data_IF_147178990744
#
_entry.id   IF_147178990744
#
_cell.length_a   1.000
_cell.length_b   1.000
_cell.length_c   1.000
_cell.angle_alpha   90.00
_cell.angle_beta   90.00
_cell.angle_gamma   90.00
#
_symmetry.space_group_name_H-M   'P 1'
#
loop_
_entity.id
_entity.type
_entity.pdbx_description
1 polymer ?
#
# COMPACT_ATOMS: atom_id res chain seq x y z
N UNK A 1 17.03 -12.29 -18.41
CA UNK A 1 15.47 -12.78 -17.67
C UNK A 1 15.58 -13.30 -16.15
N UNK A 2 15.13 -12.45 -15.38
CA UNK A 2 15.68 -13.26 -14.48
C UNK A 2 14.41 -13.76 -13.87
N UNK A 3 14.52 -15.40 -13.77
CA UNK A 3 13.33 -15.96 -12.56
C UNK A 3 13.58 -15.82 -11.78
N UNK A 4 12.56 -14.70 -10.81
CA UNK A 4 12.79 -14.61 -9.48
C UNK A 4 12.04 -15.95 -9.33
N UNK A 5 12.74 -16.79 -8.32
CA UNK A 5 12.40 -18.10 -7.71
C UNK A 5 11.34 -17.74 -6.33
N UNK A 6 10.14 -18.21 -6.71
CA UNK A 6 9.71 -18.05 -5.43
C UNK A 6 10.10 -18.41 -4.02
N UNK A 7 10.15 -18.03 -3.12
CA UNK A 7 10.94 -18.59 -1.91
C UNK A 7 10.27 -19.73 -1.38
N UNK A 8 11.23 -20.84 -0.84
CA UNK A 8 10.70 -22.13 -0.90
C UNK A 8 9.53 -22.20 0.64
N UNK A 9 10.11 -21.22 1.15
CA UNK A 9 9.15 -20.87 2.57
C UNK A 9 7.50 -19.99 1.95
N UNK A 10 7.25 -18.98 0.94
CA UNK A 10 5.88 -18.62 0.45
C UNK A 10 4.81 -20.19 0.03
N UNK A 11 5.20 -21.14 0.21
CA UNK A 11 5.12 -22.40 -0.47
C UNK A 11 4.51 -23.13 0.41
N UNK A 12 5.77 -23.03 2.25
CA UNK A 12 5.31 -24.57 2.80
C UNK A 12 4.08 -23.37 3.56
N UNK A 13 3.74 -22.10 3.39
CA UNK A 13 1.84 -21.84 4.15
C UNK A 13 0.94 -22.76 3.80
N UNK A 14 0.99 -23.09 2.23
CA UNK A 14 0.16 -23.54 1.74
C UNK A 14 0.18 -25.26 1.35
N UNK A 15 -0.18 -25.52 2.64
CA UNK A 15 -0.68 -27.35 3.06
C UNK A 15 -2.07 -27.50 2.72
N UNK A 16 -2.85 -26.96 3.07
CA UNK A 16 -4.12 -27.30 2.50
C UNK A 16 -5.30 -26.65 1.81
N UNK A 17 -5.95 -27.31 0.80
CA UNK A 17 -6.73 -26.65 -0.21
C UNK A 17 -7.98 -25.95 0.60
N UNK A 18 -7.63 -24.47 0.53
CA UNK A 18 -9.01 -23.92 1.05
C UNK A 18 -10.75 -24.03 0.34
N UNK A 19 -10.34 -24.83 -0.78
CA UNK A 19 -11.75 -25.24 -1.18
C UNK A 19 -12.72 -26.76 -0.89
N UNK A 20 -11.55 -27.83 -0.38
CA UNK A 20 -12.10 -29.45 -0.08
C UNK A 20 -11.23 -29.39 0.96
N UNK A 21 -10.57 -29.05 1.61
CA UNK A 21 -9.14 -29.33 2.90
C UNK A 21 -8.87 -30.48 2.74
N UNK A 22 -8.41 -30.96 1.29
CA UNK A 22 -7.01 -31.98 0.72
C UNK A 22 -6.16 -31.42 0.92
N UNK A 23 -4.88 -32.27 1.21
CA UNK A 23 -3.23 -31.51 0.94
C UNK A 23 -3.37 -31.24 -0.84
N UNK A 24 -2.54 -29.96 -0.07
CA UNK A 24 -2.36 -29.41 -1.97
C UNK A 24 -0.44 -29.74 -1.81
N UNK A 25 -0.52 -30.32 -3.58
CA UNK A 25 0.87 -30.71 -4.22
C UNK A 25 1.49 -29.60 -5.06
N UNK A 26 2.98 -29.09 -4.94
CA UNK A 26 3.50 -28.61 -5.87
C UNK A 26 3.38 -29.18 -7.30
N UNK A 27 2.91 -28.17 -8.22
CA UNK A 27 3.11 -28.35 -9.60
C UNK A 27 3.74 -27.38 -10.84
N UNK A 28 4.42 -27.49 -11.43
CA UNK A 28 4.97 -26.71 -12.29
C UNK A 28 3.79 -26.48 -13.06
N UNK A 29 3.33 -24.97 -13.23
CA UNK A 29 1.94 -24.77 -14.40
C UNK A 29 2.59 -23.30 -15.26
N UNK A 30 2.61 -23.25 -16.14
CA UNK A 30 2.95 -22.02 -17.22
C UNK A 30 4.26 -21.11 -16.68
N UNK A 31 5.00 -22.40 -16.39
CA UNK A 31 6.51 -22.14 -16.06
C UNK A 31 6.86 -21.50 -14.79
N UNK A 32 5.29 -21.89 -13.55
CA UNK A 32 5.61 -21.49 -12.02
C UNK A 32 5.21 -22.58 -11.43
N UNK A 33 5.57 -23.00 -10.23
CA UNK A 33 5.72 -23.93 -9.42
C UNK A 33 4.38 -23.54 -8.52
N UNK A 34 3.14 -24.19 -8.36
CA UNK A 34 1.74 -23.31 -7.69
C UNK A 34 1.23 -24.75 -6.98
N UNK A 35 0.93 -24.33 -5.72
CA UNK A 35 -0.02 -25.28 -4.67
C UNK A 35 -1.07 -25.68 -5.90
N UNK A 36 -1.35 -26.97 -6.13
CA UNK A 36 -2.84 -27.50 -6.80
C UNK A 36 -3.54 -28.76 -5.58
N UNK A 37 -4.42 -28.85 -6.15
CA UNK A 37 -5.38 -29.64 -5.12
C UNK A 37 -5.78 -30.84 -6.12
N UNK A 38 -5.02 -32.16 -5.44
CA UNK A 38 -5.08 -33.18 -6.78
C UNK A 38 -6.43 -33.93 -6.71
N UNK A 39 -7.48 -33.39 -5.66
CA UNK A 39 -8.47 -34.07 -5.02
C UNK A 39 -9.61 -33.12 -6.54
N UNK A 40 -9.76 -31.55 -6.10
CA UNK A 40 -10.85 -31.14 -6.51
C UNK A 40 -9.93 -29.99 -7.69
N UNK A 41 -8.87 -30.04 -8.63
CA UNK A 41 -8.25 -29.19 -9.60
C UNK A 41 -8.19 -27.67 -8.97
N UNK A 42 -8.31 -27.57 -7.62
CA UNK A 42 -7.70 -25.94 -7.66
C UNK A 42 -6.23 -25.65 -7.35
N UNK A 43 -6.21 -24.38 -7.94
CA UNK A 43 -4.72 -23.90 -8.19
C UNK A 43 -4.85 -22.74 -7.56
N UNK A 44 -3.80 -22.65 -6.30
CA UNK A 44 -3.21 -21.17 -5.69
C UNK A 44 -2.77 -20.32 -6.31
N UNK A 45 -3.12 -19.12 -6.40
CA UNK A 45 -1.95 -18.21 -7.22
C UNK A 45 -1.29 -17.21 -5.99
N UNK A 46 -0.25 -17.45 -5.90
CA UNK A 46 0.18 -16.24 -5.35
C UNK A 46 0.12 -14.97 -5.89
N UNK A 47 -0.19 -14.33 -5.49
CA UNK A 47 -0.51 -12.39 -6.23
C UNK A 47 -0.26 -11.52 -4.94
N UNK A 48 0.49 -10.71 -5.90
CA UNK A 48 0.78 -9.39 -4.63
C UNK A 48 -0.49 -9.07 -3.84
N UNK A 49 -0.43 -8.33 -2.69
CA UNK A 49 -1.67 -8.21 -2.07
C UNK A 49 -1.90 -7.05 -2.32
N UNK A 50 -3.04 -6.04 -2.74
CA UNK A 50 -3.27 -4.56 -3.47
C UNK A 50 -3.21 -4.04 -1.74
N UNK A 51 -2.55 -2.89 -2.02
CA UNK A 51 -2.31 -1.85 -1.30
C UNK A 51 -2.75 -0.42 -1.71
N UNK A 52 -3.11 0.39 -1.16
CA UNK A 52 -3.21 1.60 -1.61
C UNK A 52 -2.36 3.05 -0.20
N UNK A 53 -1.80 4.01 -0.71
CA UNK A 53 -0.93 4.97 -0.31
C UNK A 53 -1.48 6.06 -0.90
N UNK A 54 -1.75 7.16 0.13
CA UNK A 54 -2.48 8.63 0.39
C UNK A 54 -1.18 9.58 -0.11
N UNK A 55 -0.79 10.69 -1.37
CA UNK A 55 0.11 11.98 -0.66
C UNK A 55 -1.18 12.81 -0.77
N UNK A 56 -1.02 13.49 0.24
CA UNK A 56 -1.42 14.67 0.74
C UNK A 56 -0.41 15.58 1.27
N UNK A 57 -0.81 16.38 -0.20
CA UNK A 57 0.40 17.40 -0.02
C UNK A 57 -0.19 19.16 0.14
N UNK A 58 0.16 19.89 0.88
CA UNK A 58 -0.39 21.67 1.22
C UNK A 58 0.67 22.02 1.81
N UNK A 59 0.91 23.56 1.09
CA UNK A 59 2.20 24.08 1.09
C UNK A 59 3.24 24.00 1.49
N UNK A 60 3.54 22.43 0.67
CA UNK A 60 5.31 22.44 0.84
C UNK A 60 5.27 21.46 2.23
N UNK A 61 4.27 21.01 2.51
CA UNK A 61 4.12 19.86 3.94
C UNK A 61 3.37 18.82 3.13
N UNK A 62 3.64 17.65 3.71
CA UNK A 62 3.44 16.32 3.28
C UNK A 62 2.28 15.72 4.77
N UNK A 63 1.39 14.95 4.49
CA UNK A 63 0.81 14.30 6.16
C UNK A 63 1.14 13.28 5.70
N UNK A 64 1.43 12.67 7.01
CA UNK A 64 2.15 11.55 7.61
C UNK A 64 1.23 11.06 8.57
N UNK A 65 1.40 10.06 8.84
CA UNK A 65 0.66 9.06 10.28
C UNK A 65 1.77 8.50 11.04
N UNK A 66 1.99 8.29 12.28
CA UNK A 66 2.75 7.48 12.93
C UNK A 66 1.87 6.33 13.09
N UNK A 67 2.45 4.96 12.86
CA UNK A 67 1.97 4.01 13.15
C UNK A 67 2.03 2.95 14.68
N UNK A 68 0.50 2.58 15.02
CA UNK A 68 0.49 2.17 16.22
C UNK A 68 0.74 0.66 16.37
N UNK A 69 0.84 0.06 14.99
CA UNK A 69 0.59 -1.62 14.94
C UNK A 69 2.33 -2.22 13.57
N UNK A 70 2.78 -3.35 13.74
CA UNK A 70 3.55 -4.01 13.09
C UNK A 70 2.91 -4.14 11.36
N UNK A 71 4.23 -4.21 10.59
CA UNK A 71 5.37 -4.04 10.38
C UNK A 71 5.74 -2.28 10.60
N UNK A 72 6.77 -2.06 11.34
CA UNK A 72 6.68 -0.51 11.38
C UNK A 72 6.38 0.54 12.74
N UNK A 73 5.85 -0.37 13.60
CA UNK A 73 5.28 0.65 14.81
C UNK A 73 6.37 1.57 15.14
N UNK A 74 5.56 2.60 15.71
CA UNK A 74 6.04 3.73 16.14
C UNK A 74 6.93 4.44 14.82
N UNK A 75 6.91 4.28 13.70
CA UNK A 75 7.78 5.02 12.59
C UNK A 75 6.30 5.64 11.73
N UNK A 76 6.88 6.89 10.84
CA UNK A 76 6.18 7.72 10.06
C UNK A 76 5.69 6.70 8.79
N UNK A 77 4.62 6.50 8.68
CA UNK A 77 3.96 6.33 6.83
C UNK A 77 3.14 7.45 6.12
N UNK A 78 2.90 7.08 5.08
CA UNK A 78 2.06 8.18 4.01
C UNK A 78 0.42 7.13 4.58
N UNK A 79 -0.75 8.21 5.01
CA UNK A 79 -1.74 7.12 4.77
C UNK A 79 -2.31 6.14 3.98
N UNK A 80 -2.46 4.69 4.44
CA UNK A 80 -2.49 3.70 3.39
C UNK A 80 -2.85 2.64 4.27
N UNK A 81 -3.64 1.67 3.44
CA UNK A 81 -3.70 0.45 3.60
C UNK A 81 -3.99 -0.57 3.20
N UNK A 82 -4.70 -1.75 3.08
CA UNK A 82 -5.23 -2.90 2.18
C UNK A 82 -6.34 -2.45 1.60
N UNK A 83 -6.89 -2.78 0.22
CA UNK A 83 -8.54 -2.77 -0.23
C UNK A 83 -8.47 -3.76 -0.18
N UNK A 84 -9.76 -3.34 0.19
CA UNK A 84 -11.13 -4.64 0.51
C UNK A 84 -11.74 -4.68 -0.75
N UNK A 85 -12.69 -6.06 -0.01
CA UNK A 85 -13.03 -6.90 -1.35
C UNK A 85 -14.28 -6.07 -2.44
N UNK A 86 -14.33 -5.45 -3.14
CA UNK A 86 -15.54 -4.59 -3.91
C UNK A 86 -15.11 -2.90 -3.88
N UNK A 87 -13.94 -2.72 -2.74
CA UNK A 87 -13.56 -1.49 -3.48
C UNK A 87 -12.95 -0.86 -5.20
N UNK A 88 -13.08 -0.10 -5.37
CA UNK A 88 -11.75 0.71 -6.33
C UNK A 88 -10.72 1.43 -5.10
N UNK A 89 -9.56 1.54 -6.42
CA UNK A 89 -8.81 1.95 -5.80
C UNK A 89 -8.71 3.67 -5.00
N UNK A 90 -9.55 4.23 -5.46
CA UNK A 90 -10.01 5.62 -5.74
C UNK A 90 -10.85 5.54 -3.76
N UNK A 91 -11.73 4.54 -3.81
CA UNK A 91 -12.35 4.15 -3.21
C UNK A 91 -11.61 4.24 -1.01
N UNK A 92 -11.03 3.05 -1.82
CA UNK A 92 -10.03 2.46 -0.46
C UNK A 92 -8.98 3.48 -0.28
N UNK A 93 -8.46 4.20 -0.83
CA UNK A 93 -7.66 5.53 -0.61
C UNK A 93 -8.47 6.58 0.35
N UNK A 94 -9.94 6.85 -0.08
CA UNK A 94 -10.25 8.15 0.62
C UNK A 94 -10.78 7.35 1.64
N UNK A 95 -11.19 5.96 2.18
CA UNK A 95 -11.45 5.06 3.61
C UNK A 95 -10.21 5.29 4.39
N UNK A 96 -9.25 5.33 3.56
CA UNK A 96 -8.13 4.67 4.64
C UNK A 96 -7.31 5.72 5.30
N UNK A 97 -7.60 7.01 4.31
CA UNK A 97 -7.68 8.58 4.77
C UNK A 97 -8.42 9.20 6.11
N UNK A 98 -9.54 9.13 5.80
CA UNK A 98 -10.67 8.97 6.76
C UNK A 98 -10.50 8.08 8.07
N UNK A 99 -10.06 7.08 8.16
CA UNK A 99 -10.19 6.13 8.92
C UNK A 99 -8.62 6.61 10.13
N UNK A 100 -7.40 6.99 9.33
CA UNK A 100 -6.40 7.36 9.65
C UNK A 100 -6.33 8.39 10.59
N UNK A 101 -6.98 9.25 10.00
CA UNK A 101 -6.58 10.93 9.79
C UNK A 101 -7.80 11.95 10.55
N UNK A 102 -9.22 11.13 9.86
CA UNK A 102 -10.20 12.13 10.30
C UNK A 102 -10.62 12.90 9.04
N UNK A 103 -9.82 13.33 8.02
CA UNK A 103 -9.96 14.07 7.00
C UNK A 103 -10.15 13.21 5.62
N UNK A 104 -11.39 13.96 5.37
CA UNK A 104 -12.06 13.47 3.93
C UNK A 104 -11.70 14.57 2.93
N UNK A 105 -11.48 13.37 2.29
CA UNK A 105 -10.46 13.99 0.79
C UNK A 105 -11.06 13.09 -0.43
N UNK A 106 -10.70 14.21 -1.58
CA UNK A 106 -11.12 13.23 -2.84
C UNK A 106 -9.63 12.45 -3.76
N UNK A 107 -9.87 11.64 -4.13
CA UNK A 107 -8.83 10.99 -4.98
C UNK A 107 -8.41 11.68 -6.41
N UNK A 108 -6.69 12.09 -6.00
CA UNK A 108 -6.71 12.85 -7.73
C UNK A 108 -5.75 11.51 -8.54
N UNK A 109 -4.76 11.44 -8.68
CA UNK A 109 -3.31 10.99 -10.03
C UNK A 109 -2.84 9.87 -9.07
N UNK A 110 -3.07 9.24 -10.00
CA UNK A 110 -2.00 8.15 -9.58
C UNK A 110 -0.55 8.13 -9.81
N UNK A 111 0.30 8.11 -8.72
CA UNK A 111 1.39 9.14 -8.82
C UNK A 111 2.72 8.05 -9.13
N UNK A 112 2.19 6.49 -8.40
CA UNK A 112 3.11 5.31 -8.51
C UNK A 112 2.42 4.13 -8.51
N UNK A 113 2.47 3.25 -9.22
CA UNK A 113 2.66 1.62 -8.82
C UNK A 113 3.57 0.78 -8.60
N UNK A 114 3.72 0.29 -7.29
CA UNK A 114 5.35 -0.56 -7.07
C UNK A 114 5.23 -1.26 -5.88
N UNK A 115 6.09 -2.08 -6.12
CA UNK A 115 5.48 -3.30 -5.05
C UNK A 115 6.93 -3.35 -4.30
N UNK A 116 6.76 -4.21 -2.91
CA UNK A 116 7.83 -4.39 -2.02
C UNK A 116 7.13 -5.69 -1.79
N UNK A 117 8.12 -6.25 -0.22
CA UNK A 117 8.34 -7.21 -0.18
C UNK A 117 8.35 -7.33 1.47
N UNK A 118 7.05 -7.79 2.09
CA UNK A 118 7.16 -7.27 3.11
C UNK A 118 6.89 -8.86 3.88
N UNK A 119 7.80 -8.80 5.29
CA UNK A 119 7.82 -9.97 6.31
C UNK A 119 6.63 -10.67 6.77
N UNK A 120 5.86 -10.09 7.11
CA UNK A 120 4.14 -10.09 7.07
C UNK A 120 3.34 -11.03 6.26
N UNK A 121 3.18 -10.35 5.18
CA UNK A 121 2.13 -10.50 3.94
C UNK A 121 2.81 -10.57 2.97
N UNK A 122 4.01 -11.09 2.74
CA UNK A 122 4.60 -11.16 1.16
C UNK A 122 4.49 -9.38 0.91
N UNK A 123 4.36 -10.10 -1.09
CA UNK A 123 4.66 -9.31 -1.67
C UNK A 123 3.24 -8.63 -1.69
N UNK A 124 3.35 -6.70 -1.32
CA UNK A 124 2.61 -5.75 -1.77
C UNK A 124 2.58 -5.07 -3.15
N UNK A 125 1.02 -4.99 -3.58
CA UNK A 125 1.27 -3.98 -4.50
C UNK A 125 0.80 -2.75 -4.31
N UNK A 126 1.17 -1.57 -4.33
CA UNK A 126 1.16 -0.38 -3.52
C UNK A 126 0.64 0.44 -4.60
N UNK A 127 -0.44 0.96 -5.18
CA UNK A 127 -1.02 1.69 -5.68
C UNK A 127 -1.48 3.59 -4.86
N UNK A 128 -0.10 4.24 -4.74
CA UNK A 128 0.09 5.68 -4.38
C UNK A 128 -0.92 6.92 -5.50
N UNK A 129 -1.48 7.22 -4.92
CA UNK A 129 -2.59 8.52 -5.54
C UNK A 129 -2.43 9.80 -4.76
N UNK A 130 -2.03 10.80 -5.30
CA UNK A 130 -2.34 11.99 -4.83
C UNK A 130 -4.37 12.42 -4.28
N UNK A 131 -4.12 13.24 -3.51
CA UNK A 131 -5.41 13.45 -2.60
C UNK A 131 -5.55 14.87 -2.34
N UNK A 132 -6.58 14.88 -2.55
CA UNK A 132 -6.93 16.50 -1.97
C UNK A 132 -8.12 16.53 -1.37
N UNK A 133 -7.79 17.35 -0.08
CA UNK A 133 -8.75 17.30 1.60
C UNK A 133 -9.98 18.48 0.34
N UNK A 134 -10.71 18.13 0.92
CA UNK A 134 -12.08 18.90 1.39
C UNK A 134 -12.17 19.86 2.00
N UNK A 135 -11.26 20.05 3.00
CA UNK A 135 -11.36 21.71 3.70
C UNK A 135 -9.87 21.59 3.89
N UNK A 136 -9.41 22.99 3.27
CA UNK A 136 -8.04 23.66 3.67
C UNK A 136 -7.72 23.55 5.04
N UNK A 137 -6.06 23.33 5.29
CA UNK A 137 -5.73 23.34 6.88
C UNK A 137 -6.40 22.25 7.65
N UNK A 138 -7.19 21.51 7.44
CA UNK A 138 -7.87 20.26 7.99
C UNK A 138 -6.63 19.83 9.44
N UNK A 139 -7.74 19.52 9.97
CA UNK A 139 -6.95 19.24 11.25
C UNK A 139 -6.58 17.60 10.91
N UNK A 140 -6.01 17.27 11.60
CA UNK A 140 -5.75 15.39 11.35
C UNK A 140 -5.72 14.95 12.64
N UNK A 141 -6.64 13.98 13.05
CA UNK A 141 -7.06 13.70 14.19
C UNK A 141 -6.39 12.10 14.16
N UNK A 142 -5.25 11.27 14.82
CA UNK A 142 -5.27 9.99 14.59
C UNK A 142 -6.38 9.29 14.85
N UNK A 143 -6.36 7.99 14.09
CA UNK A 143 -7.36 6.59 14.07
C UNK A 143 -6.92 5.47 13.82
N UNK A 144 -7.86 4.63 14.07
CA UNK A 144 -7.45 3.14 13.48
C UNK A 144 -5.74 3.21 13.97
N UNK A 145 -5.04 2.63 13.32
CA UNK A 145 -3.64 1.82 12.89
C UNK A 145 -2.88 3.09 13.97
N UNK A 146 -2.93 4.55 13.24
CA UNK A 146 -2.52 5.75 13.57
C UNK A 146 -2.52 6.02 14.94
N UNK A 147 -1.58 5.95 15.48
CA UNK A 147 -1.19 7.03 16.91
C UNK A 147 -1.33 8.30 17.07
N UNK A 148 -0.57 9.24 16.05
CA UNK A 148 -0.01 10.20 15.75
C UNK A 148 -0.87 10.59 14.09
N UNK A 149 -1.29 11.63 13.66
CA UNK A 149 -1.12 12.45 12.35
C UNK A 149 -0.72 13.57 12.21
N UNK A 150 0.32 14.56 11.40
CA UNK A 150 1.02 15.38 11.27
C UNK A 150 1.72 15.39 10.21
N UNK A 151 2.03 16.69 10.16
CA UNK A 151 2.33 17.71 8.64
C UNK A 151 3.94 17.47 8.88
N UNK A 152 4.13 17.44 7.75
CA UNK A 152 5.64 17.29 7.65
C UNK A 152 6.00 18.07 6.43
N UNK A 153 7.40 19.43 6.57
CA UNK A 153 7.86 19.77 5.52
C UNK A 153 8.49 18.79 4.57
N UNK A 154 8.54 18.45 3.48
CA UNK A 154 8.68 17.24 2.29
C UNK A 154 10.33 17.32 2.14
N UNK A 155 11.20 18.64 2.65
CA UNK A 155 12.43 18.63 2.53
C UNK A 155 12.97 18.24 4.05
N UNK A 156 12.12 17.86 5.07
CA UNK A 156 12.51 17.23 6.72
C UNK A 156 11.79 16.27 6.75
N UNK A 157 11.59 15.29 6.35
CA UNK A 157 11.01 14.11 6.55
C UNK A 157 11.60 13.56 7.85
N UNK A 158 10.42 13.20 8.56
CA UNK A 158 11.13 11.92 9.54
C UNK A 158 11.37 10.67 9.36
N UNK A 159 11.63 10.02 10.11
CA UNK A 159 12.19 8.46 10.03
C UNK A 159 11.02 7.63 9.33
N UNK A 160 10.80 7.05 8.11
CA UNK A 160 9.69 6.27 7.38
C UNK A 160 9.47 4.80 7.82
N UNK A 161 8.62 4.09 7.82
CA UNK A 161 8.88 2.77 8.09
C UNK A 161 8.97 2.30 6.79
N UNK A 162 8.61 2.51 5.55
CA UNK A 162 8.62 1.70 4.25
C UNK A 162 9.87 3.41 3.46
N UNK A 163 10.42 2.55 2.76
CA UNK A 163 11.71 3.35 1.80
C UNK A 163 10.65 3.67 0.29
N UNK A 164 9.87 3.04 0.46
CA UNK A 164 8.93 3.43 -0.92
C UNK A 164 7.90 4.43 -0.74
N UNK A 165 7.62 4.70 0.15
CA UNK A 165 6.91 6.14 0.92
C UNK A 165 8.03 7.37 0.70
N UNK A 166 9.45 7.37 1.00
CA UNK A 166 9.72 8.67 0.14
C UNK A 166 10.20 8.69 -1.22
N UNK A 167 10.13 7.46 -1.81
CA UNK A 167 9.96 7.72 -3.07
C UNK A 167 8.61 8.38 -3.88
N UNK A 168 7.94 7.47 -3.21
CA UNK A 168 6.16 8.32 -3.61
C UNK A 168 6.34 9.45 -3.38
N UNK A 169 6.60 9.93 -1.81
CA UNK A 169 6.69 11.26 -1.93
C UNK A 169 7.60 12.11 -3.01
N UNK A 170 8.86 11.90 -3.34
CA UNK A 170 9.97 12.81 -3.96
C UNK A 170 8.86 12.57 -5.47
N UNK A 171 7.89 11.21 -6.28
CA UNK A 171 7.83 11.71 -7.45
C UNK A 171 6.49 12.61 -7.38
N UNK A 172 5.61 12.32 -6.08
CA UNK A 172 4.53 13.16 -5.73
C UNK A 172 5.11 15.15 -6.17
N UNK A 173 6.12 15.07 -5.66
CA UNK A 173 6.48 16.58 -5.54
C UNK A 173 6.87 16.98 -6.96
N UNK A 174 7.80 16.30 -7.88
CA UNK A 174 7.89 16.58 -9.65
C UNK A 174 6.51 16.97 -10.14
N UNK A 175 5.54 16.04 -9.69
CA UNK A 175 3.93 16.37 -10.13
C UNK A 175 3.54 17.69 -10.00
N UNK A 176 3.79 17.97 -8.59
CA UNK A 176 3.17 19.23 -7.91
C UNK A 176 4.32 19.94 -8.68
N UNK A 177 5.06 20.22 -9.10
CA UNK A 177 5.98 21.27 -9.11
C UNK A 177 5.21 21.37 -10.81
N UNK A 178 5.61 20.50 -11.45
CA UNK A 178 5.08 20.55 -13.09
C UNK A 178 3.70 21.30 -13.29
N UNK A 179 2.78 20.90 -12.73
CA UNK A 179 1.37 21.38 -12.54
C UNK A 179 1.11 22.99 -12.36
N UNK A 180 2.02 23.30 -11.47
CA UNK A 180 1.78 24.53 -11.37
C UNK A 180 3.25 25.67 -12.38
N UNK A 181 3.74 24.86 -13.03
CA UNK A 181 4.84 25.42 -13.83
C UNK A 181 4.14 25.92 -15.34
N UNK A 182 2.37 25.31 -15.51
CA UNK A 182 2.00 25.61 -16.94
C UNK A 182 0.82 26.77 -16.96
N UNK A 183 0.91 27.29 -15.42
CA UNK A 183 -0.07 28.16 -15.76
C UNK A 183 0.27 29.42 -15.46
N UNK A 184 1.54 29.61 -15.80
CA UNK A 184 2.49 30.93 -16.10
C UNK A 184 2.93 31.31 -17.88
#
# INVERSE_FOLDING_TARGET
MMTETIRGDDLEQYRYCARCGEHLTQKLLDGRVRPVCLSCGNVVYLNPLPAVAAVLIQNGRVLLIRRGVDPGAGLWALPSGFMEQGETPESAICREVFEETGIKCSPGKLISATTHDDHVFGHVLVLAYSVACEIRDATAVAGDDAVEAHWYDTTSLPCLAFDTHRDIIRQAEVLYSMEHHEIL
#
